data_IF_664662433788
#
_entry.id   IF_664662433788
#
_cell.length_a   1.000
_cell.length_b   1.000
_cell.length_c   1.000
_cell.angle_alpha   90.00
_cell.angle_beta   90.00
_cell.angle_gamma   90.00
#
_symmetry.space_group_name_H-M   'P 1'
#
loop_
_entity.id
_entity.type
_entity.pdbx_description
1 polymer ?
#
# COMPACT_ATOMS: atom_id res chain seq x y z
N UNK A 1 8.70 10.53 -21.32
CA UNK A 1 8.22 9.59 -20.47
C UNK A 1 7.37 10.34 -19.66
N UNK A 2 5.92 9.50 -19.73
CA UNK A 2 4.50 9.67 -19.59
C UNK A 2 3.98 9.55 -18.63
N UNK A 3 3.89 10.46 -17.79
CA UNK A 3 3.66 11.28 -16.50
C UNK A 3 2.11 10.51 -16.09
N UNK A 4 2.20 9.20 -16.13
CA UNK A 4 1.01 8.24 -15.67
C UNK A 4 0.72 8.13 -14.43
N UNK A 5 -0.79 7.92 -14.02
CA UNK A 5 -0.88 7.83 -12.90
C UNK A 5 -1.05 6.30 -12.86
N UNK A 6 -1.22 6.57 -11.35
CA UNK A 6 -0.77 4.65 -10.75
C UNK A 6 -2.45 3.83 -11.99
N UNK A 7 -2.14 2.78 -12.08
CA UNK A 7 -3.42 1.73 -12.04
C UNK A 7 -4.28 1.51 -11.06
N UNK A 8 -3.75 1.78 -9.89
CA UNK A 8 -4.54 1.63 -8.76
C UNK A 8 -4.95 2.69 -7.84
N UNK A 9 -6.20 2.60 -7.57
CA UNK A 9 -6.52 3.45 -6.24
C UNK A 9 -5.70 3.33 -5.18
N UNK A 10 -5.22 4.44 -4.13
CA UNK A 10 -4.83 3.62 -2.53
C UNK A 10 -5.88 2.81 -1.90
N UNK A 11 -7.41 2.82 -2.11
CA UNK A 11 -8.12 2.08 -1.99
C UNK A 11 -7.95 0.58 -1.78
N UNK A 12 -7.60 0.53 -3.34
CA UNK A 12 -7.39 -0.96 -3.98
C UNK A 12 -5.93 -1.58 -3.78
N UNK A 13 -4.90 -0.72 -3.35
CA UNK A 13 -3.51 -0.93 -2.96
C UNK A 13 -3.74 -1.75 -1.46
N UNK A 14 -4.69 -0.74 -0.93
CA UNK A 14 -5.04 -1.49 0.74
C UNK A 14 -5.28 -2.77 0.27
N UNK A 15 -6.44 -3.01 -0.38
CA UNK A 15 -7.34 -4.31 -0.72
C UNK A 15 -5.95 -5.85 -0.98
N UNK A 16 -5.00 -4.87 -2.06
CA UNK A 16 -4.01 -6.07 -2.17
C UNK A 16 -2.95 -6.13 -1.56
N UNK A 17 -2.46 -5.46 -0.51
CA UNK A 17 -2.20 -5.76 0.79
C UNK A 17 -2.74 -6.51 1.60
N UNK A 18 -3.80 -6.45 1.50
CA UNK A 18 -4.57 -7.04 2.91
C UNK A 18 -5.05 -8.38 2.74
N UNK A 19 -5.17 -8.83 1.09
CA UNK A 19 -5.38 -9.87 0.91
C UNK A 19 -3.97 -10.66 0.49
N UNK A 20 -2.37 -9.87 0.23
CA UNK A 20 -1.55 -10.50 0.28
C UNK A 20 -1.23 -11.61 1.78
N UNK A 21 -1.73 -11.38 2.73
CA UNK A 21 -2.03 -11.97 4.13
C UNK A 21 -1.23 -10.50 4.85
N UNK A 22 -0.85 -9.82 4.64
CA UNK A 22 -0.34 -8.85 5.35
C UNK A 22 -1.50 -7.64 6.76
N UNK A 23 -0.95 -7.43 7.51
CA UNK A 23 -2.13 -6.99 8.81
C UNK A 23 -2.10 -5.48 8.40
N UNK A 24 -3.10 -4.76 9.08
CA UNK A 24 -2.90 -3.35 9.69
C UNK A 24 -2.21 -3.04 10.91
N UNK A 25 -1.12 -2.94 10.77
CA UNK A 25 -0.60 -2.78 12.91
C UNK A 25 -0.92 -1.21 13.72
N UNK A 26 -0.42 -0.31 12.62
CA UNK A 26 -0.55 0.88 13.09
C UNK A 26 -0.95 2.47 12.06
N UNK A 27 -1.10 3.42 12.63
CA UNK A 27 -1.85 4.50 12.10
C UNK A 27 -0.57 5.70 12.42
N UNK A 28 -0.06 6.04 11.31
CA UNK A 28 1.12 7.22 11.50
C UNK A 28 0.77 8.43 10.65
N UNK A 29 0.02 9.54 11.26
CA UNK A 29 -0.67 10.25 10.52
C UNK A 29 -1.37 9.86 8.98
N UNK A 30 -1.09 10.35 8.00
CA UNK A 30 -2.15 10.15 7.07
C UNK A 30 -1.98 8.56 6.14
N UNK A 31 -1.13 7.63 6.85
CA UNK A 31 -0.86 6.69 6.26
C UNK A 31 -1.25 5.57 7.70
N UNK A 32 -1.27 4.42 6.98
CA UNK A 32 -1.52 2.59 7.69
C UNK A 32 -0.58 1.82 7.20
N UNK A 33 -0.26 1.75 8.65
CA UNK A 33 1.20 0.60 8.40
C UNK A 33 0.78 -0.89 8.28
N UNK A 34 1.34 -1.17 7.39
CA UNK A 34 1.10 -2.99 7.10
C UNK A 34 2.36 -3.38 7.72
N UNK A 35 2.21 -4.82 8.45
CA UNK A 35 3.30 -6.13 8.39
C UNK A 35 3.00 -7.35 8.09
N UNK A 36 4.18 -8.11 7.37
CA UNK A 36 3.68 -9.14 6.90
C UNK A 36 4.64 -10.45 8.13
N UNK A 37 4.12 -11.45 7.91
CA UNK A 37 4.42 -12.72 8.80
C UNK A 37 5.98 -13.08 7.84
N UNK A 38 5.91 -13.24 6.67
CA UNK A 38 7.38 -13.60 6.20
C UNK A 38 8.13 -12.18 5.82
N UNK A 39 7.81 -10.93 6.62
CA UNK A 39 8.65 -9.80 6.39
C UNK A 39 8.76 -9.37 7.46
N UNK A 40 9.30 -10.12 8.50
CA UNK A 40 9.31 -9.51 9.96
C UNK A 40 10.44 -8.18 10.38
N UNK A 41 9.95 -7.59 10.97
CA UNK A 41 10.88 -5.90 10.89
C UNK A 41 10.41 -4.54 9.76
N UNK A 42 9.97 -5.37 8.33
CA UNK A 42 9.58 -4.15 7.32
C UNK A 42 8.08 -3.89 7.77
N UNK A 43 8.01 -2.75 7.59
CA UNK A 43 6.55 -2.05 7.82
C UNK A 43 6.66 -1.27 6.71
N UNK A 44 5.33 -1.88 5.78
CA UNK A 44 5.13 -1.07 4.40
C UNK A 44 3.69 -0.02 4.50
N UNK A 45 4.45 1.59 4.93
CA UNK A 45 3.41 2.54 4.57
C UNK A 45 2.18 3.09 3.38
N UNK A 46 0.98 2.37 4.07
CA UNK A 46 0.14 3.12 2.54
C UNK A 46 -0.10 4.18 2.69
N UNK A 47 -0.85 5.23 2.19
CA UNK A 47 -1.77 6.51 2.65
C UNK A 47 -3.01 6.41 2.86
N UNK A 48 -3.45 6.38 3.68
CA UNK A 48 -4.77 6.56 4.04
C UNK A 48 -5.64 7.71 4.68
N UNK A 49 -5.99 8.24 3.11
CA UNK A 49 -6.37 10.01 3.60
C UNK A 49 -7.89 9.70 4.45
N UNK A 50 -7.44 9.71 6.07
CA UNK A 50 -8.94 11.01 6.76
C UNK A 50 -9.60 11.81 6.13
N UNK A 51 -10.67 11.79 5.49
CA UNK A 51 -11.88 12.72 5.00
C UNK A 51 -11.21 13.39 3.35
N UNK A 52 -10.03 12.86 2.95
CA UNK A 52 -9.73 13.91 1.55
C UNK A 52 -9.20 12.91 0.45
N UNK A 53 -10.15 11.51 0.97
CA UNK A 53 -9.73 10.40 -0.21
C UNK A 53 -11.27 10.74 -1.52
N UNK A 54 -10.99 12.07 -1.63
CA UNK A 54 -12.34 11.81 -2.99
C UNK A 54 -12.08 10.54 -3.13
N UNK A 55 -13.74 9.65 -3.34
CA UNK A 55 -13.64 8.61 -3.93
C UNK A 55 -12.84 8.36 -5.20
N UNK A 56 -12.03 7.68 -5.83
CA UNK A 56 -11.42 7.72 -7.49
C UNK A 56 -10.13 7.89 -8.30
N UNK A 57 -9.49 8.74 -6.51
CA UNK A 57 -8.22 9.72 -7.14
C UNK A 57 -7.52 8.32 -6.95
N UNK A 58 -6.32 8.39 -8.20
CA UNK A 58 -5.07 7.01 -8.47
C UNK A 58 -4.24 7.18 -7.16
N UNK A 59 -3.22 6.32 -7.00
CA UNK A 59 -2.12 6.33 -6.70
C UNK A 59 -1.12 6.81 -7.14
N UNK A 60 -0.02 7.49 -6.17
CA UNK A 60 1.17 7.51 -6.83
C UNK A 60 1.77 6.59 -7.36
N UNK A 61 2.72 6.27 -8.63
CA UNK A 61 3.24 5.59 -8.82
C UNK A 61 4.29 5.09 -7.60
N UNK A 62 4.80 5.72 -7.45
CA UNK A 62 5.82 5.67 -5.91
C UNK A 62 5.13 4.55 -5.04
N UNK A 63 3.27 4.89 -4.63
CA UNK A 63 2.94 4.15 -3.59
C UNK A 63 2.84 2.68 -4.10
N UNK A 64 2.23 3.12 -5.33
CA UNK A 64 2.03 1.38 -6.55
C UNK A 64 3.16 0.37 -6.34
N UNK A 65 4.83 1.19 -6.42
CA UNK A 65 5.52 0.26 -6.75
C UNK A 65 5.60 -0.02 -5.60
N UNK A 66 6.06 0.40 -4.30
CA UNK A 66 6.34 0.30 -3.16
C UNK A 66 4.99 -1.07 -2.39
N UNK A 67 4.04 -1.31 -2.73
CA UNK A 67 3.20 -1.88 -2.74
C UNK A 67 3.47 -3.16 -2.85
N UNK A 68 3.45 -3.21 -4.28
CA UNK A 68 3.87 -4.35 -5.44
C UNK A 68 4.80 -4.82 -4.92
N UNK A 69 6.08 -4.35 -4.84
CA UNK A 69 7.26 -4.93 -4.38
C UNK A 69 7.09 -5.18 -2.85
N UNK A 70 6.44 -4.81 -1.92
CA UNK A 70 6.07 -5.84 -0.65
C UNK A 70 5.94 -6.89 -1.01
N UNK A 71 4.45 -6.91 -1.62
CA UNK A 71 3.74 -7.74 -1.90
C UNK A 71 4.43 -9.31 -2.50
N UNK A 72 5.72 -8.58 -3.47
CA UNK A 72 6.08 -9.67 -4.33
C UNK A 72 7.24 -10.45 -3.22
N UNK A 73 8.12 -9.52 -2.41
CA UNK A 73 8.84 -9.83 -1.53
C UNK A 73 8.36 -10.74 -0.50
N UNK A 74 6.61 -10.81 -0.29
CA UNK A 74 6.24 -11.53 0.99
C UNK A 74 5.57 -12.79 0.47
N UNK A 75 5.29 -13.12 -0.80
CA UNK A 75 5.66 -14.39 -1.48
C UNK A 75 6.75 -15.45 -1.98
N UNK A 76 7.54 -14.61 -2.20
CA UNK A 76 8.94 -15.62 -1.80
C UNK A 76 9.75 -16.24 -1.32
N UNK A 77 8.81 -15.97 0.32
CA UNK A 77 9.58 -16.90 1.37
C UNK A 77 8.26 -17.66 2.11
#
# INVERSE_FOLDING_TARGET
MGKGSSKYTTGELIRLVLKSGAVHTNTVGSHWMFEHENLPGEKLPVPHAGKASQKGKQASKKVEKSVLDFIARAKMK
#
